data_IF_231377824088
#
_entry.id   IF_231377824088
#
_cell.length_a   1.000
_cell.length_b   1.000
_cell.length_c   1.000
_cell.angle_alpha   90.00
_cell.angle_beta   90.00
_cell.angle_gamma   90.00
#
_symmetry.space_group_name_H-M   'P 1'
#
loop_
_entity.id
_entity.type
_entity.pdbx_description
1 polymer ?
#
# COMPACT_ATOMS: atom_id res chain seq x y z
N UNK A 1 31.66 2.40 -29.64
CA UNK A 1 30.73 2.28 -27.95
C UNK A 1 29.57 1.25 -28.22
N UNK A 2 29.61 0.38 -27.22
CA UNK A 2 28.93 -0.47 -27.47
C UNK A 2 26.99 0.38 -26.93
N UNK A 3 26.27 -0.45 -27.76
CA UNK A 3 24.95 0.12 -27.52
C UNK A 3 24.28 -0.73 -26.27
N UNK A 4 23.47 0.17 -24.77
CA UNK A 4 23.22 -0.70 -24.29
C UNK A 4 22.15 -1.57 -24.09
N UNK A 5 22.33 -2.92 -24.24
CA UNK A 5 21.10 -3.47 -24.62
C UNK A 5 20.10 -3.93 -23.34
N UNK A 6 18.41 -3.93 -23.49
CA UNK A 6 17.13 -3.98 -22.51
C UNK A 6 17.97 -5.23 -21.72
N UNK A 7 18.39 -5.44 -20.87
CA UNK A 7 18.88 -6.65 -20.27
C UNK A 7 17.83 -6.40 -19.26
N UNK A 8 17.23 -7.78 -18.63
CA UNK A 8 16.42 -8.16 -17.48
C UNK A 8 16.03 -7.35 -16.64
N UNK A 9 17.78 -6.98 -16.02
CA UNK A 9 17.94 -6.21 -14.99
C UNK A 9 17.17 -4.30 -14.91
N UNK A 10 17.59 -4.26 -15.92
CA UNK A 10 17.27 -2.63 -16.84
C UNK A 10 15.77 -2.41 -16.98
N UNK A 11 15.48 -3.75 -17.43
CA UNK A 11 13.51 -3.86 -18.01
C UNK A 11 12.96 -3.68 -16.70
N UNK A 12 13.08 -4.63 -15.67
CA UNK A 12 12.65 -4.17 -14.07
C UNK A 12 13.12 -2.82 -13.61
N UNK A 13 14.04 -1.92 -13.90
CA UNK A 13 14.36 -0.65 -13.25
C UNK A 13 13.36 0.09 -14.25
N UNK A 14 13.26 -0.09 -15.22
CA UNK A 14 12.12 1.05 -16.16
C UNK A 14 11.00 0.49 -15.82
N UNK A 15 10.39 -0.72 -15.63
CA UNK A 15 9.23 -0.85 -14.92
C UNK A 15 8.98 -0.22 -12.95
N UNK A 16 10.00 -0.66 -12.46
CA UNK A 16 9.56 0.16 -11.26
C UNK A 16 9.58 1.36 -11.40
N UNK A 17 10.37 2.08 -12.30
CA UNK A 17 10.13 3.72 -12.59
C UNK A 17 8.82 3.94 -12.72
N UNK A 18 8.34 3.40 -13.98
CA UNK A 18 7.02 3.74 -14.34
C UNK A 18 5.68 3.57 -12.96
N UNK A 19 6.27 2.58 -12.61
CA UNK A 19 5.34 2.10 -11.00
C UNK A 19 5.20 3.71 -10.38
N UNK A 20 6.17 4.20 -10.14
CA UNK A 20 6.71 5.65 -9.24
C UNK A 20 6.27 6.17 -9.77
N UNK A 21 6.46 6.31 -11.02
CA UNK A 21 5.95 8.10 -11.61
C UNK A 21 4.09 7.39 -11.77
N UNK A 22 3.68 6.23 -12.32
CA UNK A 22 2.14 6.40 -11.90
C UNK A 22 1.89 6.39 -10.30
N UNK A 23 2.21 6.61 -9.35
CA UNK A 23 2.09 6.66 -7.99
C UNK A 23 1.92 5.96 -7.35
N UNK A 24 2.13 4.26 -7.98
CA UNK A 24 0.82 3.18 -7.23
C UNK A 24 1.84 2.89 -5.86
N UNK A 25 3.49 3.47 -5.42
CA UNK A 25 3.43 3.30 -4.08
C UNK A 25 2.90 3.79 -3.15
N UNK A 26 2.77 5.31 -3.57
CA UNK A 26 2.06 6.55 -2.98
C UNK A 26 0.48 6.17 -2.89
N UNK A 27 -0.12 5.66 -3.88
CA UNK A 27 -1.58 5.24 -3.28
C UNK A 27 -1.79 3.82 -2.49
N UNK A 28 -0.79 2.84 -2.44
CA UNK A 28 -0.87 1.55 -1.58
C UNK A 28 -0.48 2.47 -0.57
N UNK A 29 0.24 3.10 0.18
CA UNK A 29 1.12 3.50 1.23
C UNK A 29 -0.44 4.84 2.08
N UNK A 30 -1.24 5.54 1.05
CA UNK A 30 -2.07 6.35 2.01
C UNK A 30 -3.57 5.32 2.26
N UNK A 31 -3.76 4.18 1.18
CA UNK A 31 -4.83 3.13 1.67
C UNK A 31 -3.97 2.64 2.92
N UNK A 32 -3.20 2.01 2.98
CA UNK A 32 -2.45 1.65 4.14
C UNK A 32 -2.37 2.38 5.46
N UNK A 33 -2.54 4.12 5.37
CA UNK A 33 -2.50 4.50 6.29
C UNK A 33 -4.33 5.09 6.88
N UNK A 34 -4.70 5.12 5.69
CA UNK A 34 -6.09 5.24 5.74
C UNK A 34 -6.88 4.22 6.85
N UNK A 35 -6.61 3.05 6.35
CA UNK A 35 -6.65 1.43 7.43
C UNK A 35 -6.72 1.40 8.23
N UNK A 36 -4.94 2.18 8.79
CA UNK A 36 -4.36 2.03 9.95
C UNK A 36 -5.52 2.96 10.92
N UNK A 37 -6.18 4.07 10.59
CA UNK A 37 -6.74 5.22 11.38
C UNK A 37 -8.30 4.52 11.42
N UNK A 38 -9.16 3.78 10.28
CA UNK A 38 -10.03 3.25 10.34
C UNK A 38 -9.87 1.81 10.93
N UNK A 39 -9.41 1.07 11.52
CA UNK A 39 -8.61 -0.26 12.22
C UNK A 39 -8.35 0.35 13.88
N UNK A 40 -8.40 1.89 13.88
CA UNK A 40 -8.72 2.16 15.22
C UNK A 40 -10.00 2.62 15.44
N UNK A 41 -10.54 3.67 14.91
CA UNK A 41 -11.75 3.47 15.08
C UNK A 41 -12.98 2.50 15.10
N UNK A 42 -12.16 1.01 14.86
CA UNK A 42 -13.65 0.01 14.92
C UNK A 42 -12.73 -0.67 16.19
N UNK A 43 -11.32 -0.50 16.55
CA UNK A 43 -11.47 -0.99 18.05
C UNK A 43 -11.50 0.30 19.24
N UNK A 44 -11.54 1.27 18.75
CA UNK A 44 -12.14 2.05 19.57
C UNK A 44 -13.94 1.50 20.08
N UNK A 45 -14.79 1.81 18.58
CA UNK A 45 -16.16 1.06 18.64
C UNK A 45 -15.84 0.14 19.30
N UNK A 46 -15.28 -0.79 19.41
CA UNK A 46 -15.48 -2.06 19.76
C UNK A 46 -15.11 -2.19 21.51
N UNK A 47 -14.21 -1.10 22.27
CA UNK A 47 -14.46 -1.41 23.45
C UNK A 47 -15.52 -0.52 24.07
N UNK A 48 -16.01 0.46 23.49
CA UNK A 48 -16.49 1.39 23.61
C UNK A 48 -16.93 2.78 23.70
N UNK A 49 -15.86 3.29 23.38
CA UNK A 49 -14.90 4.68 22.78
C UNK A 49 -14.03 5.09 23.74
N UNK A 50 -13.37 6.12 22.75
CA UNK A 50 -12.10 6.82 23.83
C UNK A 50 -12.11 6.65 25.65
N UNK A 51 -13.29 7.43 25.97
CA UNK A 51 -13.29 7.47 27.60
C UNK A 51 -13.45 6.26 28.42
N UNK A 52 -14.09 5.28 27.32
CA UNK A 52 -13.75 3.77 28.24
C UNK A 52 -12.59 3.21 28.26
N UNK A 53 -12.00 3.26 27.05
CA UNK A 53 -10.23 2.94 26.79
C UNK A 53 -9.79 3.66 27.93
N UNK A 54 -9.79 5.23 28.47
CA UNK A 54 -8.97 5.64 29.29
C UNK A 54 -9.17 5.33 30.56
N UNK A 55 -10.59 4.71 30.85
CA UNK A 55 -10.78 4.02 32.05
C UNK A 55 -9.64 2.59 32.33
N UNK A 56 -9.99 1.65 31.13
CA UNK A 56 -9.57 0.73 31.33
C UNK A 56 -7.80 0.87 31.37
N UNK A 57 -7.42 1.53 30.56
CA UNK A 57 -5.89 1.70 30.49
C UNK A 57 -5.27 2.33 32.20
N UNK A 58 -6.62 3.34 32.72
CA UNK A 58 -6.53 3.72 34.21
C UNK A 58 -5.92 2.10 34.69
N UNK A 59 -7.17 1.31 34.96
CA UNK A 59 -6.96 0.02 35.82
C UNK A 59 -5.76 -1.01 35.28
N UNK A 60 -5.45 -1.00 34.19
CA UNK A 60 -4.28 -1.67 33.67
C UNK A 60 -3.30 -1.33 34.61
N UNK A 61 -2.74 0.11 34.44
CA UNK A 61 -1.63 0.88 35.24
C UNK A 61 -1.56 0.59 36.32
N UNK A 62 -2.61 0.22 37.39
CA UNK A 62 -2.78 -0.23 38.76
C UNK A 62 -2.68 -1.37 38.67
N UNK A 63 -3.29 -2.37 38.44
CA UNK A 63 -3.18 -3.95 38.14
C UNK A 63 -1.19 -3.90 37.67
N UNK A 64 -0.80 -3.61 36.63
CA UNK A 64 0.55 -3.52 36.76
C UNK A 64 1.89 -3.15 38.13
N UNK A 65 1.27 -1.64 38.80
CA UNK A 65 1.90 -1.49 39.69
C UNK A 65 1.58 -2.66 40.80
N UNK A 66 0.79 -3.11 41.16
CA UNK A 66 0.53 -3.87 42.33
C UNK A 66 0.74 -5.11 41.99
N UNK A 67 1.39 -5.45 40.76
CA UNK A 67 2.06 -6.47 39.95
C UNK A 67 3.91 -6.32 40.09
N UNK A 68 4.23 -5.34 40.36
CA UNK A 68 5.51 -4.70 40.81
C UNK A 68 6.23 -5.50 41.90
N UNK A 69 5.07 -5.44 42.77
CA UNK A 69 4.96 -5.96 44.52
C UNK A 69 5.35 -7.48 44.56
N UNK A 70 5.12 -8.27 43.56
CA UNK A 70 5.46 -9.30 43.67
C UNK A 70 6.85 -9.80 42.82
N UNK A 71 7.63 -10.88 43.28
CA UNK A 71 8.86 -11.01 42.79
C UNK A 71 9.15 -11.68 41.52
N UNK A 72 9.67 -11.28 40.77
CA UNK A 72 9.85 -11.79 38.93
C UNK A 72 9.82 -13.32 39.01
N UNK A 73 10.35 -14.05 40.04
CA UNK A 73 10.50 -15.36 39.89
C UNK A 73 8.67 -16.48 40.08
N UNK A 74 8.02 -15.41 40.30
CA UNK A 74 6.66 -15.93 40.52
C UNK A 74 5.94 -15.47 39.50
N UNK A 75 6.03 -14.42 38.66
CA UNK A 75 5.75 -13.62 37.56
C UNK A 75 5.40 -14.92 36.29
N UNK A 76 4.50 -14.66 35.79
CA UNK A 76 4.28 -15.77 34.16
C UNK A 76 4.42 -14.70 33.37
N UNK A 77 5.38 -15.18 32.04
CA UNK A 77 5.45 -14.25 30.73
C UNK A 77 3.95 -14.07 30.07
N UNK A 78 2.69 -14.58 30.87
CA UNK A 78 1.23 -14.30 29.84
C UNK A 78 0.74 -13.20 30.12
N UNK A 79 0.45 -12.19 29.91
CA UNK A 79 -0.08 -10.65 30.44
C UNK A 79 -1.65 -11.07 30.76
N UNK A 80 -2.28 -10.78 31.93
CA UNK A 80 -3.65 -10.67 32.48
C UNK A 80 -4.29 -10.40 31.08
N UNK A 81 -4.00 -9.41 30.10
CA UNK A 81 -4.69 -8.15 29.58
C UNK A 81 -4.11 -8.44 27.85
N UNK A 82 -5.48 -9.30 27.32
CA UNK A 82 -5.28 -9.38 25.48
C UNK A 82 -5.06 -8.45 24.91
N UNK A 83 -4.01 -8.21 24.14
CA UNK A 83 -3.72 -7.75 23.16
C UNK A 83 -3.56 -8.50 21.90
N UNK A 84 -4.31 -7.79 20.84
CA UNK A 84 -4.01 -8.48 19.39
C UNK A 84 -3.44 -7.38 18.21
N UNK A 85 -3.07 -8.02 17.25
CA UNK A 85 -2.19 -7.58 16.21
C UNK A 85 -3.63 -7.21 15.27
N UNK A 86 -4.63 -7.82 15.61
CA UNK A 86 -6.06 -7.60 14.92
C UNK A 86 -6.93 -7.88 15.78
N UNK A 87 -8.08 -7.04 14.98
CA UNK A 87 -9.73 -7.59 15.55
C UNK A 87 -10.54 -8.25 14.66
N UNK A 88 -10.74 -9.78 14.91
CA UNK A 88 -11.30 -10.24 14.27
C UNK A 88 -13.03 -9.62 14.00
N UNK A 89 -13.75 -9.01 12.64
CA UNK A 89 -14.75 -8.04 12.01
C UNK A 89 -15.85 -9.35 11.88
N UNK A 90 -17.18 -9.26 12.48
CA UNK A 90 -17.87 -9.58 11.35
C UNK A 90 -18.68 -8.10 10.79
N UNK A 91 -19.00 -8.07 9.24
CA UNK A 91 -19.04 -6.64 8.77
C UNK A 91 -20.41 -7.03 7.75
N UNK A 92 -21.57 -7.12 8.41
CA UNK A 92 -23.29 -7.49 7.68
C UNK A 92 -22.41 -8.32 6.45
N UNK A 93 -22.13 -9.91 6.67
CA UNK A 93 -22.27 -10.68 6.57
C UNK A 93 -20.96 -11.47 5.72
N UNK A 94 -20.10 -10.63 5.68
CA UNK A 94 -18.84 -10.93 5.57
C UNK A 94 -17.56 -11.25 7.13
N UNK A 95 -16.50 -11.64 6.90
CA UNK A 95 -15.54 -12.11 8.42
C UNK A 95 -14.25 -11.79 8.12
N UNK A 96 -13.75 -10.78 8.37
CA UNK A 96 -12.62 -10.17 8.29
C UNK A 96 -11.67 -9.86 9.33
N UNK A 97 -10.15 -9.77 9.24
CA UNK A 97 -9.40 -9.36 10.29
C UNK A 97 -8.84 -8.00 9.69
N UNK A 98 -8.93 -7.36 11.00
CA UNK A 98 -8.65 -5.75 10.83
C UNK A 98 -7.34 -5.60 11.37
N UNK A 99 -6.01 -5.52 10.86
CA UNK A 99 -4.73 -5.22 11.45
C UNK A 99 -4.57 -3.91 11.43
N UNK A 100 -4.31 -3.70 12.90
CA UNK A 100 -3.47 -2.35 13.39
C UNK A 100 -2.72 -1.75 12.64
N UNK A 101 -2.05 -2.49 11.85
CA UNK A 101 -0.74 -1.89 10.86
C UNK A 101 -1.76 -1.48 9.68
N UNK A 102 -2.53 -1.63 9.13
CA UNK A 102 -3.21 -1.16 7.94
C UNK A 102 -3.21 -2.35 6.56
N UNK A 103 -2.63 -3.63 7.60
CA UNK A 103 -2.32 -4.25 6.66
C UNK A 103 -3.63 -5.47 6.01
N UNK A 104 -3.63 -5.80 4.56
CA UNK A 104 -4.73 -6.93 4.43
C UNK A 104 -4.72 -8.32 4.43
N UNK A 105 -3.39 -8.81 5.38
CA UNK A 105 -2.84 -9.90 5.45
C UNK A 105 -2.01 -9.93 6.58
N UNK A 106 -2.51 -11.27 7.20
CA UNK A 106 -1.46 -11.35 8.62
C UNK A 106 -0.07 -11.54 7.73
N UNK A 107 0.29 -11.71 6.55
CA UNK A 107 1.79 -11.11 6.05
C UNK A 107 1.43 -10.03 4.64
N UNK A 108 2.70 -9.97 4.63
CA UNK A 108 2.57 -8.73 3.47
C UNK A 108 4.08 -8.54 3.49
N UNK A 109 4.32 -8.43 2.14
CA UNK A 109 5.99 -8.59 1.82
C UNK A 109 6.22 -6.67 1.84
N UNK A 110 7.35 -6.23 2.51
CA UNK A 110 7.45 -5.17 2.93
C UNK A 110 6.44 -3.95 3.58
N UNK A 111 5.90 -5.18 3.69
CA UNK A 111 4.74 -4.12 4.78
C UNK A 111 5.44 -4.31 6.86
N UNK A 112 5.15 -2.59 7.11
CA UNK A 112 5.16 -2.44 8.42
C UNK A 112 4.90 -4.05 9.21
N UNK A 113 5.44 -3.57 10.76
CA UNK A 113 5.67 -4.59 11.51
C UNK A 113 4.10 -5.10 12.24
N UNK A 114 3.36 -5.95 12.91
CA UNK A 114 2.48 -6.00 13.86
C UNK A 114 2.11 -5.18 15.38
N UNK A 115 1.59 -4.47 15.27
CA UNK A 115 0.82 -3.54 16.30
C UNK A 115 0.11 -4.40 17.44
N UNK A 116 0.70 -4.44 18.39
CA UNK A 116 -0.54 -5.58 19.69
C UNK A 116 -0.73 -4.29 20.24
N UNK A 117 -2.95 -4.33 20.22
CA UNK A 117 -3.26 -3.08 21.45
C UNK A 117 -4.11 -4.20 21.93
N UNK A 118 -4.23 -3.27 22.91
CA UNK A 118 -6.25 -3.96 23.56
C UNK A 118 -7.17 -3.53 22.60
N UNK A 119 -7.55 -4.73 22.88
CA UNK A 119 -9.01 -4.78 22.17
C UNK A 119 -9.29 -6.14 22.40
N UNK A 120 -11.24 -6.49 22.26
CA UNK A 120 -11.86 -7.78 21.80
C UNK A 120 -11.21 -8.47 21.13
N UNK A 121 -11.57 -9.89 21.13
CA UNK A 121 -11.09 -10.90 20.26
C UNK A 121 -12.06 -10.66 18.65
N UNK A 122 -13.57 -10.75 19.00
CA UNK A 122 -14.40 -10.11 18.35
C UNK A 122 -15.17 -8.92 18.32
N UNK A 123 -15.56 -8.04 17.18
CA UNK A 123 -16.74 -7.25 17.18
C UNK A 123 -17.64 -7.09 15.99
N UNK A 124 -18.59 -6.59 15.93
CA UNK A 124 -19.66 -6.90 14.77
C UNK A 124 -20.42 -5.60 14.73
N UNK A 125 -20.21 -5.32 13.19
CA UNK A 125 -20.43 -4.50 12.91
C UNK A 125 -22.02 -4.23 11.90
N UNK A 126 -23.14 -3.56 12.27
CA UNK A 126 -24.21 -3.72 11.55
C UNK A 126 -24.09 -2.97 10.43
N UNK A 127 -24.81 -3.40 9.10
CA UNK A 127 -24.86 -3.21 7.80
C UNK A 127 -25.22 -1.34 8.06
N UNK A 128 -25.36 -0.70 8.46
CA UNK A 128 -25.92 0.69 8.66
C UNK A 128 -24.50 1.01 9.14
N UNK A 129 -23.87 0.70 9.74
CA UNK A 129 -22.83 1.65 10.25
C UNK A 129 -21.71 2.21 9.37
N UNK A 130 -21.38 3.63 9.08
CA UNK A 130 -20.28 4.25 8.22
C UNK A 130 -19.26 3.32 8.22
N UNK A 131 -18.57 2.55 8.90
CA UNK A 131 -17.40 1.98 8.71
C UNK A 131 -17.36 0.98 7.85
N UNK A 132 -18.28 -0.14 7.76
CA UNK A 132 -18.73 -0.66 7.06
C UNK A 132 -18.43 -0.11 5.58
N UNK A 133 -19.63 0.78 4.88
CA UNK A 133 -19.29 1.36 3.79
C UNK A 133 -17.98 1.97 3.66
N UNK A 134 -16.88 1.94 4.70
CA UNK A 134 -15.92 2.21 3.97
C UNK A 134 -14.94 1.35 4.35
N UNK A 135 -15.20 -0.01 4.68
CA UNK A 135 -14.58 -1.09 4.38
C UNK A 135 -14.36 -1.91 3.16
N UNK A 136 -15.74 -1.55 2.39
CA UNK A 136 -15.84 -1.76 1.16
C UNK A 136 -15.23 -1.01 -0.39
N UNK A 137 -15.27 0.10 0.56
CA UNK A 137 -14.37 1.50 -0.63
C UNK A 137 -13.10 1.43 -0.22
N UNK A 138 -12.07 0.89 0.52
CA UNK A 138 -11.05 0.41 0.98
C UNK A 138 -10.87 -0.80 0.03
N UNK A 139 -11.29 -1.92 0.18
CA UNK A 139 -11.29 -3.15 -0.82
C UNK A 139 -11.75 -2.67 -2.87
N UNK A 140 -12.87 -2.14 -2.76
CA UNK A 140 -12.52 -1.94 -4.55
C UNK A 140 -11.66 -0.60 -4.55
N UNK A 141 -10.65 0.06 -3.29
CA UNK A 141 -10.15 1.11 -3.97
C UNK A 141 -8.41 0.09 -4.24
N UNK A 142 -8.14 -0.86 -3.34
CA UNK A 142 -7.00 -1.92 -2.89
C UNK A 142 -7.21 -3.08 -4.01
N UNK A 143 -8.45 -2.97 -5.15
CA UNK A 143 -8.85 -4.08 -6.53
C UNK A 143 -8.09 -3.03 -7.32
N UNK A 144 -8.86 -1.96 -7.32
CA UNK A 144 -8.37 -0.81 -8.55
C UNK A 144 -7.30 -0.37 -8.60
N UNK A 145 -6.11 0.18 -7.20
CA UNK A 145 -4.82 -0.30 -7.35
C UNK A 145 -3.45 -1.14 -7.60
N UNK A 146 -4.52 -2.58 -7.71
CA UNK A 146 -3.76 -3.58 -8.02
C UNK A 146 -3.91 -4.15 -9.49
N UNK A 147 -5.31 -3.78 -10.29
CA UNK A 147 -5.64 -3.77 -11.65
C UNK A 147 -4.29 -2.49 -12.65
N UNK A 148 -4.58 -1.66 -12.41
CA UNK A 148 -3.54 -0.55 -12.58
C UNK A 148 -2.08 -1.01 -12.34
N UNK A 149 -1.73 -1.26 -11.40
CA UNK A 149 -0.35 -1.90 -11.42
C UNK A 149 -0.45 -3.27 -12.43
N UNK A 150 -1.23 -3.68 -12.14
CA UNK A 150 -1.02 -5.18 -13.48
C UNK A 150 -1.02 -4.39 -14.84
N UNK A 151 -1.92 -3.71 -14.77
CA UNK A 151 -1.93 -3.24 -16.48
C UNK A 151 -0.79 -2.45 -16.73
N UNK A 152 -0.03 -1.55 -15.99
CA UNK A 152 1.20 -0.62 -16.17
C UNK A 152 2.15 -1.66 -16.40
N UNK A 153 2.53 -2.87 -15.29
CA UNK A 153 3.62 -3.87 -15.52
C UNK A 153 3.54 -4.50 -17.05
N UNK A 154 2.10 -4.98 -17.44
CA UNK A 154 2.05 -5.89 -18.20
C UNK A 154 2.13 -4.53 -19.54
N UNK A 155 1.82 -3.98 -19.55
CA UNK A 155 1.36 -2.85 -21.07
C UNK A 155 3.17 -2.12 -20.88
N UNK A 156 3.90 -1.55 -20.07
CA UNK A 156 5.52 -1.49 -19.81
C UNK A 156 6.08 -2.68 -20.25
N UNK A 157 5.74 -3.48 -19.97
CA UNK A 157 6.69 -5.19 -20.13
C UNK A 157 6.47 -5.50 -21.90
N UNK A 158 5.56 -5.46 -22.25
CA UNK A 158 5.12 -5.76 -23.81
C UNK A 158 5.85 -4.58 -24.90
N UNK A 159 5.58 -3.21 -24.12
CA UNK A 159 7.21 -2.42 -24.85
C UNK A 159 8.24 -2.41 -25.13
N UNK A 160 8.58 -3.08 -23.45
CA UNK A 160 10.10 -3.38 -23.46
C UNK A 160 10.94 -4.50 -24.10
N UNK A 161 9.48 -5.52 -24.39
CA UNK A 161 9.74 -7.49 -25.41
C UNK A 161 9.89 -6.77 -26.33
N UNK A 162 9.49 -5.36 -27.18
CA UNK A 162 9.60 -5.55 -28.78
C UNK A 162 10.78 -4.31 -28.95
N UNK A 163 11.52 -4.25 -28.39
CA UNK A 163 12.95 -3.62 -28.16
C UNK A 163 14.32 -4.09 -27.66
N UNK A 164 15.12 -4.20 -28.92
CA UNK A 164 16.24 -5.11 -28.01
C UNK A 164 17.25 -4.00 -27.68
N UNK A 165 17.36 -2.35 -27.68
CA UNK A 165 18.28 -2.07 -27.61
C UNK A 165 17.60 -0.49 -26.49
N UNK A 166 18.26 -0.04 -25.90
CA UNK A 166 17.83 1.66 -25.59
C UNK A 166 17.62 2.63 -26.29
N UNK A 167 18.60 2.37 -27.51
CA UNK A 167 18.36 3.66 -28.56
C UNK A 167 16.84 3.20 -29.50
N UNK A 168 16.41 1.53 -29.86
CA UNK A 168 15.31 1.61 -30.38
C UNK A 168 14.25 1.48 -29.29
N UNK A 169 14.37 1.29 -28.19
CA UNK A 169 13.28 1.59 -27.24
C UNK A 169 13.26 3.82 -27.25
N UNK A 170 13.93 4.21 -27.34
CA UNK A 170 13.94 5.70 -27.10
C UNK A 170 13.41 6.08 -29.06
N UNK A 171 13.35 5.82 -30.04
CA UNK A 171 13.09 5.62 -31.16
C UNK A 171 11.74 5.63 -31.40
N UNK A 172 10.79 4.37 -30.67
CA UNK A 172 9.88 4.03 -30.92
C UNK A 172 8.99 4.82 -29.76
N UNK A 173 9.66 4.87 -28.29
CA UNK A 173 8.84 5.47 -27.19
C UNK A 173 9.91 6.55 -27.02
N UNK A 174 9.88 7.92 -27.23
CA UNK A 174 10.67 8.59 -26.57
C UNK A 174 10.57 8.89 -25.32
N UNK A 175 9.21 9.32 -24.75
CA UNK A 175 8.98 9.59 -23.35
C UNK A 175 9.47 8.48 -22.49
N UNK A 176 10.02 7.64 -22.98
CA UNK A 176 10.23 6.54 -21.90
C UNK A 176 11.74 6.91 -21.49
N UNK A 177 12.11 8.37 -21.88
CA UNK A 177 13.63 8.49 -21.59
C UNK A 177 13.45 8.85 -20.04
N UNK A 178 12.41 9.54 -19.15
CA UNK A 178 11.73 9.88 -18.59
C UNK A 178 11.99 8.59 -17.14
N UNK A 179 11.85 7.37 -17.67
CA UNK A 179 11.75 6.01 -16.86
C UNK A 179 12.96 5.37 -16.91
N UNK A 180 14.39 5.73 -17.78
CA UNK A 180 15.20 5.22 -18.05
C UNK A 180 16.35 5.46 -16.24
N UNK A 181 17.02 4.71 -15.98
CA UNK A 181 17.97 5.52 -15.08
C UNK A 181 18.73 6.10 -14.90
N UNK A 182 19.16 7.27 -14.11
CA UNK A 182 19.68 8.72 -14.65
C UNK A 182 21.12 8.97 -15.60
N UNK A 183 21.40 7.75 -16.35
CA UNK A 183 22.47 7.60 -16.60
C UNK A 183 22.74 7.33 -18.70
N UNK A 184 21.29 7.48 -19.14
CA UNK A 184 21.46 7.36 -20.33
C UNK A 184 21.38 8.07 -21.46
N UNK A 185 22.20 7.89 -22.48
CA UNK A 185 22.71 9.08 -23.51
C UNK A 185 21.31 9.45 -24.36
N UNK A 186 21.45 10.90 -24.54
CA UNK A 186 19.93 11.75 -25.14
C UNK A 186 20.51 11.03 -26.94
N UNK A 187 18.77 10.96 -27.55
CA UNK A 187 18.96 10.32 -29.14
C UNK A 187 17.64 11.34 -29.80
N UNK A 188 17.82 11.54 -30.82
CA UNK A 188 16.36 12.14 -31.26
C UNK A 188 15.26 11.60 -31.59
N UNK A 189 13.67 12.50 -31.43
CA UNK A 189 12.80 11.63 -31.87
C UNK A 189 12.38 11.07 -33.51
N UNK A 190 11.85 10.23 -33.45
CA UNK A 190 10.56 9.32 -34.51
C UNK A 190 9.59 9.49 -34.28
N UNK A 191 8.27 8.99 -35.38
CA UNK A 191 6.93 9.13 -35.22
C UNK A 191 6.44 7.77 -34.20
N UNK A 192 4.94 7.86 -33.61
CA UNK A 192 4.47 7.29 -32.55
C UNK A 192 3.61 5.82 -33.28
N UNK A 193 3.39 5.13 -32.34
CA UNK A 193 2.44 4.49 -32.10
C UNK A 193 1.48 3.86 -30.89
N UNK A 194 0.53 3.67 -30.67
CA UNK A 194 -0.19 3.62 -29.14
C UNK A 194 0.72 3.84 -27.87
N UNK A 195 1.12 5.08 -27.97
CA UNK A 195 1.85 5.57 -26.61
C UNK A 195 0.89 6.34 -25.98
N UNK A 196 -0.22 6.86 -26.26
CA UNK A 196 -1.26 7.97 -25.68
C UNK A 196 -1.85 7.17 -24.69
N UNK A 197 -2.34 6.39 -24.36
CA UNK A 197 -2.65 5.80 -23.47
C UNK A 197 -2.19 5.18 -22.42
N UNK A 198 -0.73 4.35 -22.94
CA UNK A 198 0.22 4.41 -21.50
C UNK A 198 0.96 5.16 -21.18
N UNK A 199 1.20 6.43 -21.39
CA UNK A 199 1.48 7.73 -21.20
C UNK A 199 0.46 8.55 -20.23
N UNK A 200 -0.83 8.48 -20.44
CA UNK A 200 -2.03 9.11 -19.67
C UNK A 200 -2.05 7.61 -17.98
N UNK A 201 -1.66 6.21 -18.33
CA UNK A 201 -1.46 5.70 -17.71
C UNK A 201 -0.69 5.80 -16.21
N UNK A 202 0.61 5.99 -17.06
CA UNK A 202 2.08 6.38 -16.02
C UNK A 202 2.61 7.81 -15.97
N UNK A 203 1.19 8.86 -16.20
CA UNK A 203 1.90 10.52 -16.35
C UNK A 203 2.54 11.10 -17.33
N UNK A 204 2.76 10.45 -18.24
CA UNK A 204 3.94 11.14 -19.09
C UNK A 204 3.44 11.59 -20.08
N UNK A 205 4.34 13.08 -20.70
CA UNK A 205 5.52 13.82 -20.25
C UNK A 205 4.45 14.50 -19.45
N UNK A 206 5.99 14.60 -18.15
CA UNK A 206 5.63 15.32 -17.11
C UNK A 206 4.87 16.94 -16.97
N UNK A 207 5.43 17.04 -18.40
CA UNK A 207 4.75 18.52 -18.64
C UNK A 207 4.66 18.20 -20.42
N UNK A 208 2.79 19.17 -20.48
CA UNK A 208 2.57 19.76 -21.49
C UNK A 208 3.33 20.83 -21.48
N UNK A 209 3.94 20.94 -22.92
CA UNK A 209 5.25 22.11 -23.32
C UNK A 209 3.17 22.93 -24.12
N UNK A 210 3.17 23.91 -23.18
CA UNK A 210 2.12 24.23 -23.98
C UNK A 210 2.08 25.20 -25.45
N UNK A 211 0.85 24.55 -26.50
CA UNK A 211 1.21 25.57 -27.87
C UNK A 211 1.33 26.81 -27.29
N UNK A 212 2.54 27.30 -27.93
CA UNK A 212 2.45 28.63 -28.14
C UNK A 212 3.50 29.51 -29.19
N UNK A 213 2.79 29.45 -30.40
CA UNK A 213 3.03 30.33 -31.75
C UNK A 213 3.93 29.50 -32.77
#
# INVERSE_FOLDING_TARGET
MSQPVLTNHLKTQIINNALEKAGIPKRKSALRAARVEWAERVRLAAIGGVEKEAEILKNIKKIESMATKIPDSLKTNSSLIRKGCCIYLNLAGARANIYFNGNYRGYESGAPEHINKIVPAEFTLLGEDPLVTEFYSFDALSTQIKSDETEIIQNVSAALNKVRTVKRLLDVWPEAKELLPTDAPPVPLAPAVHRETLNEMIGLPTNTVSDTQ
#
